data_IF_890387110948
#
_entry.id   IF_890387110948
#
_cell.length_a   1.000
_cell.length_b   1.000
_cell.length_c   1.000
_cell.angle_alpha   90.00
_cell.angle_beta   90.00
_cell.angle_gamma   90.00
#
_symmetry.space_group_name_H-M   'P 1'
#
loop_
_entity.id
_entity.type
_entity.pdbx_description
1 polymer ?
#
# COMPACT_ATOMS: atom_id res chain seq x y z
N UNK A 1 21.46 -20.89 21.07
CA UNK A 1 21.73 -19.51 20.55
C UNK A 1 20.43 -18.92 20.74
N UNK A 2 19.66 -18.49 21.75
CA UNK A 2 18.89 -17.58 21.90
C UNK A 2 19.02 -15.92 21.39
N UNK A 3 19.93 -15.47 21.50
CA UNK A 3 20.32 -14.09 21.28
C UNK A 3 20.76 -13.99 19.92
N UNK A 4 20.91 -14.86 18.92
CA UNK A 4 20.73 -14.23 17.73
C UNK A 4 19.75 -14.40 16.80
N UNK A 5 18.49 -14.99 17.26
CA UNK A 5 17.43 -14.58 16.79
C UNK A 5 16.15 -13.71 16.95
N UNK A 6 16.78 -12.85 18.05
CA UNK A 6 16.08 -11.80 18.76
C UNK A 6 16.68 -10.74 17.98
N UNK A 7 18.02 -10.47 17.48
CA UNK A 7 18.71 -9.37 16.80
C UNK A 7 18.27 -9.28 15.11
N UNK A 8 17.85 -10.76 15.01
CA UNK A 8 17.39 -10.90 13.40
C UNK A 8 15.86 -9.92 13.13
N UNK A 9 15.25 -9.78 13.90
CA UNK A 9 13.67 -9.71 13.80
C UNK A 9 13.84 -8.26 14.21
N UNK A 10 14.47 -7.41 14.74
CA UNK A 10 14.79 -5.99 14.96
C UNK A 10 15.74 -5.38 14.00
N UNK A 11 16.11 -6.01 13.50
CA UNK A 11 17.72 -5.29 11.93
C UNK A 11 16.58 -5.51 10.76
N UNK A 12 15.88 -6.48 10.67
CA UNK A 12 14.48 -6.75 9.43
C UNK A 12 13.93 -5.31 9.77
N UNK A 13 13.01 -5.15 11.08
CA UNK A 13 12.12 -3.99 11.16
C UNK A 13 12.68 -2.62 10.90
N UNK A 14 14.17 -2.24 11.63
CA UNK A 14 14.70 -1.21 11.36
C UNK A 14 15.21 -0.73 9.62
N UNK A 15 15.10 -1.84 8.62
CA UNK A 15 15.25 -1.71 7.49
C UNK A 15 13.90 -1.35 6.72
N UNK A 16 12.85 -2.44 6.94
CA UNK A 16 11.57 -2.12 6.50
C UNK A 16 11.28 -0.97 7.01
N UNK A 17 11.48 -0.01 7.89
CA UNK A 17 11.30 1.15 7.74
C UNK A 17 11.93 2.28 7.89
N UNK A 18 12.99 2.05 7.26
CA UNK A 18 14.56 3.36 7.42
C UNK A 18 13.76 4.61 6.30
N UNK A 19 12.96 3.92 4.99
CA UNK A 19 12.43 4.69 4.32
C UNK A 19 12.01 5.71 4.56
N UNK A 20 11.02 5.60 5.73
CA UNK A 20 10.02 6.69 6.14
C UNK A 20 11.47 8.30 6.92
N UNK A 21 12.21 7.75 6.94
CA UNK A 21 13.65 8.91 7.58
C UNK A 21 14.01 9.28 6.42
N UNK A 22 13.91 8.67 5.46
CA UNK A 22 14.07 9.42 3.93
C UNK A 22 13.37 10.70 3.71
N UNK A 23 11.98 10.89 3.98
CA UNK A 23 11.47 11.78 3.81
C UNK A 23 11.76 13.11 4.58
N UNK A 24 12.19 12.84 5.82
CA UNK A 24 12.97 14.16 6.68
C UNK A 24 14.53 14.73 6.15
N UNK A 25 14.68 13.95 4.96
CA UNK A 25 15.96 14.41 4.84
C UNK A 25 15.91 15.67 3.31
N UNK A 26 14.75 15.76 3.03
CA UNK A 26 14.06 16.78 2.22
C UNK A 26 14.17 18.13 2.79
N UNK A 27 13.48 18.62 3.66
CA UNK A 27 13.82 19.42 4.49
C UNK A 27 15.35 19.60 5.45
N UNK A 28 15.66 20.54 5.40
CA UNK A 28 17.44 20.84 6.40
C UNK A 28 16.47 20.94 8.09
N UNK A 29 15.80 21.49 8.15
CA UNK A 29 15.11 21.82 9.35
C UNK A 29 14.52 20.51 10.30
N UNK A 30 14.75 19.64 9.72
CA UNK A 30 14.29 18.55 10.30
C UNK A 30 15.11 17.31 10.19
N UNK A 31 16.33 17.41 9.74
CA UNK A 31 17.49 16.36 9.44
C UNK A 31 17.79 15.62 10.97
N UNK A 32 17.66 16.78 11.91
CA UNK A 32 17.83 16.21 13.16
C UNK A 32 16.40 15.03 13.81
N UNK A 33 15.59 15.07 13.30
CA UNK A 33 14.84 13.77 13.86
C UNK A 33 15.12 12.99 13.33
N UNK A 34 15.78 12.43 12.30
CA UNK A 34 16.22 11.43 11.76
C UNK A 34 16.54 9.98 12.73
N UNK A 35 17.46 10.30 13.71
CA UNK A 35 17.46 9.39 14.72
C UNK A 35 16.48 8.67 15.49
N UNK A 36 15.36 9.96 15.74
CA UNK A 36 13.79 9.47 17.08
C UNK A 36 13.31 8.74 15.62
N UNK A 37 13.12 9.44 14.18
CA UNK A 37 12.03 8.21 13.93
C UNK A 37 12.54 6.98 13.78
N UNK A 38 13.88 6.36 13.41
CA UNK A 38 14.17 5.45 13.09
C UNK A 38 14.10 4.46 14.71
N UNK A 39 14.01 4.86 15.99
CA UNK A 39 13.78 4.45 16.95
C UNK A 39 12.11 4.37 17.39
N UNK A 40 11.69 5.57 17.61
CA UNK A 40 10.20 5.61 18.05
C UNK A 40 8.90 5.32 16.61
N UNK A 41 9.39 5.40 15.20
CA UNK A 41 8.77 4.51 14.72
C UNK A 41 8.20 3.07 14.87
N UNK A 42 9.44 2.34 14.34
CA UNK A 42 9.60 0.86 15.19
C UNK A 42 8.95 0.57 16.57
N UNK A 43 9.11 1.54 17.51
CA UNK A 43 9.08 1.49 19.01
C UNK A 43 7.65 1.59 18.87
N UNK A 44 7.00 2.28 18.70
CA UNK A 44 5.47 2.98 18.84
C UNK A 44 4.59 1.17 17.93
N UNK A 45 5.18 0.78 16.93
CA UNK A 45 4.61 0.28 16.19
C UNK A 45 4.93 -1.68 16.94
N UNK A 46 5.91 -1.46 17.92
CA UNK A 46 5.86 -2.80 18.54
C UNK A 46 4.88 -2.84 19.72
N UNK A 47 4.47 -1.55 20.16
CA UNK A 47 3.35 -1.90 20.84
C UNK A 47 2.27 -2.47 21.08
N UNK A 48 1.57 -2.75 19.14
CA UNK A 48 0.71 -3.64 19.34
C UNK A 48 1.20 -4.96 19.13
N UNK A 49 2.28 -5.42 18.85
CA UNK A 49 2.49 -7.07 18.73
C UNK A 49 2.60 -7.57 20.34
N UNK A 50 3.40 -6.21 21.01
CA UNK A 50 2.67 -6.56 22.59
C UNK A 50 1.86 -6.29 22.97
N UNK A 51 0.44 -5.81 22.45
CA UNK A 51 -0.15 -5.99 22.77
C UNK A 51 -1.59 -7.14 22.75
N UNK A 52 -0.92 -8.06 21.23
CA UNK A 52 -1.54 -9.07 20.68
C UNK A 52 -1.46 -10.47 21.60
N UNK A 53 0.43 -10.20 21.96
CA UNK A 53 1.00 -11.07 23.15
C UNK A 53 0.45 -11.18 24.74
N UNK A 54 0.05 -9.56 24.84
CA UNK A 54 -0.56 -9.29 26.63
C UNK A 54 -1.85 -9.84 26.20
N UNK A 55 -2.54 -9.66 25.36
CA UNK A 55 -3.92 -10.26 25.20
C UNK A 55 -4.62 -11.47 24.99
N UNK A 56 -3.92 -11.99 24.54
CA UNK A 56 -3.35 -13.14 24.41
C UNK A 56 -3.01 -14.23 25.49
N UNK A 57 -2.25 -13.94 26.30
CA UNK A 57 -2.05 -14.32 27.54
C UNK A 57 -2.39 -13.81 28.84
N UNK A 58 -3.56 -13.13 28.85
CA UNK A 58 -4.62 -12.86 29.83
C UNK A 58 -6.20 -13.48 29.25
N UNK A 59 -6.13 -14.07 28.08
CA UNK A 59 -7.36 -14.14 27.79
C UNK A 59 -7.25 -15.81 27.15
N UNK A 60 -6.00 -16.39 27.35
CA UNK A 60 -5.95 -17.75 26.63
C UNK A 60 -6.47 -18.75 27.54
N UNK A 61 -7.31 -19.20 26.81
CA UNK A 61 -8.23 -20.80 26.72
C UNK A 61 -7.22 -22.06 27.23
N UNK A 62 -7.40 -22.98 28.01
CA UNK A 62 -7.05 -23.94 28.28
C UNK A 62 -6.88 -25.02 27.39
N UNK A 63 -7.32 -24.86 26.26
CA UNK A 63 -7.88 -25.66 24.77
C UNK A 63 -6.83 -25.27 23.82
N UNK A 64 -6.11 -25.83 23.27
CA UNK A 64 -4.92 -25.27 22.44
C UNK A 64 -5.45 -25.18 21.17
N UNK A 65 -6.61 -26.23 20.63
CA UNK A 65 -7.40 -25.45 19.23
C UNK A 65 -7.85 -23.87 19.68
N UNK A 66 -8.45 -23.63 20.47
CA UNK A 66 -9.45 -22.33 20.99
C UNK A 66 -8.28 -21.64 21.49
N UNK A 67 -7.35 -21.60 21.86
CA UNK A 67 -5.74 -20.95 21.65
C UNK A 67 -5.43 -20.31 20.30
N UNK A 68 -5.52 -21.01 19.54
CA UNK A 68 -5.02 -20.87 18.12
C UNK A 68 -6.10 -19.70 17.54
N UNK A 69 -7.40 -20.53 16.96
CA UNK A 69 -8.56 -19.17 16.93
C UNK A 69 -7.87 -18.11 17.61
N UNK A 70 -8.04 -18.02 18.93
CA UNK A 70 -7.85 -16.97 19.48
C UNK A 70 -6.89 -15.99 19.41
N UNK A 71 -5.54 -16.49 19.35
CA UNK A 71 -4.35 -15.96 18.69
C UNK A 71 -4.34 -15.27 17.44
N UNK A 72 -5.16 -15.92 16.59
CA UNK A 72 -5.35 -15.28 15.71
C UNK A 72 -6.24 -14.42 15.27
N UNK A 73 -7.54 -14.71 16.04
CA UNK A 73 -8.15 -13.22 15.97
C UNK A 73 -7.83 -12.03 16.49
N UNK A 74 -7.35 -12.25 18.11
CA UNK A 74 -6.49 -11.07 18.43
C UNK A 74 -5.75 -10.43 17.54
N UNK A 75 -4.96 -11.07 16.83
CA UNK A 75 -3.32 -10.25 16.01
C UNK A 75 -3.90 -10.08 15.24
N UNK A 76 -5.32 -10.53 13.95
CA UNK A 76 -5.86 -9.78 13.03
C UNK A 76 -6.45 -8.56 13.51
N UNK A 77 -7.48 -8.79 14.44
CA UNK A 77 -7.75 -7.38 14.74
C UNK A 77 -7.24 -6.32 15.08
N UNK A 78 -5.85 -6.71 16.04
CA UNK A 78 -4.69 -5.19 16.33
C UNK A 78 -4.15 -5.02 14.87
N UNK A 79 -4.00 -5.65 14.05
CA UNK A 79 -3.28 -5.41 13.09
C UNK A 79 -4.61 -4.53 11.73
N UNK A 80 -5.91 -4.39 11.95
CA UNK A 80 -6.70 -3.97 11.65
C UNK A 80 -6.55 -2.80 11.79
N UNK A 81 -6.76 -2.65 13.75
CA UNK A 81 -6.92 -1.78 14.31
C UNK A 81 -5.85 -0.59 13.86
N UNK A 82 -4.28 -0.88 13.92
CA UNK A 82 -3.33 -0.46 13.55
C UNK A 82 -2.83 0.20 12.15
N UNK A 83 -3.81 -0.59 11.42
CA UNK A 83 -3.99 0.24 9.61
C UNK A 83 -5.00 1.30 9.71
N UNK A 84 -5.99 1.28 10.59
CA UNK A 84 -7.30 2.33 10.65
C UNK A 84 -7.06 2.99 11.73
N UNK A 85 -6.31 3.20 12.85
CA UNK A 85 -5.89 4.65 13.92
C UNK A 85 -4.82 5.61 13.53
N UNK A 86 -5.50 6.46 13.89
CA UNK A 86 -4.39 8.05 13.47
C UNK A 86 -4.59 7.81 12.01
N UNK A 87 -3.51 8.15 11.14
CA UNK A 87 -3.30 7.74 9.89
C UNK A 87 -3.50 7.13 8.77
N UNK A 88 -3.47 5.47 9.96
CA UNK A 88 -3.63 4.05 9.48
C UNK A 88 -1.80 3.90 9.25
N UNK A 89 -1.51 2.67 9.56
CA UNK A 89 -0.17 2.10 8.82
C UNK A 89 -0.14 1.03 8.33
N UNK A 90 -1.10 0.53 7.39
CA UNK A 90 -1.28 -0.70 6.65
C UNK A 90 -0.17 -1.72 6.14
N UNK A 91 1.22 -1.06 6.59
CA UNK A 91 2.14 -1.91 5.58
C UNK A 91 2.22 -2.87 6.54
N UNK A 92 3.38 -3.91 5.88
CA UNK A 92 3.76 -4.91 6.68
C UNK A 92 2.92 -5.88 6.80
N UNK A 93 1.63 -5.99 6.48
CA UNK A 93 0.62 -7.20 6.45
C UNK A 93 0.91 -8.67 6.38
N UNK A 94 0.82 -9.62 7.28
CA UNK A 94 1.41 -10.97 6.93
C UNK A 94 0.62 -11.55 5.29
N UNK A 95 -0.13 -11.08 4.77
CA UNK A 95 -0.73 -11.19 3.30
C UNK A 95 0.06 -11.20 2.69
N UNK A 96 0.95 -9.91 2.79
CA UNK A 96 1.39 -9.43 1.77
C UNK A 96 2.87 -10.52 1.66
N UNK A 97 2.83 -11.31 2.12
CA UNK A 97 3.80 -12.73 2.13
C UNK A 97 3.59 -13.57 0.66
N UNK A 98 2.77 -13.32 0.51
CA UNK A 98 2.11 -13.67 -1.39
C UNK A 98 1.65 -12.55 -2.00
N UNK A 99 2.70 -11.60 -1.94
CA UNK A 99 2.85 -10.56 -2.97
C UNK A 99 3.14 -11.25 -4.23
N UNK A 100 4.66 -12.28 -4.53
CA UNK A 100 4.88 -12.35 -5.75
C UNK A 100 3.81 -14.13 -6.38
N UNK A 101 2.73 -13.99 -5.61
CA UNK A 101 1.74 -15.23 -5.88
C UNK A 101 0.34 -14.21 -6.16
N UNK A 102 0.38 -13.78 -7.51
CA UNK A 102 -1.22 -12.79 -7.67
C UNK A 102 -2.05 -14.00 -7.68
N UNK A 103 -2.06 -14.70 -8.00
CA UNK A 103 -3.42 -16.19 -7.91
C UNK A 103 -3.94 -16.38 -6.81
N UNK A 104 -3.09 -16.48 -5.88
CA UNK A 104 -3.28 -16.66 -4.02
C UNK A 104 -4.14 -14.79 -4.09
N UNK A 105 -3.58 -13.74 -4.03
CA UNK A 105 -3.88 -12.61 -3.89
C UNK A 105 -5.20 -11.97 -4.56
N UNK A 106 -5.66 -12.75 -5.96
CA UNK A 106 -6.76 -12.35 -6.58
C UNK A 106 -7.99 -12.40 -5.13
N UNK A 107 -7.76 -13.22 -4.49
CA UNK A 107 -9.00 -13.81 -3.26
C UNK A 107 -9.46 -12.18 -2.75
N UNK A 108 -8.43 -11.44 -2.55
CA UNK A 108 -8.50 -10.32 -1.75
C UNK A 108 -9.80 -9.17 -2.40
N UNK A 109 -9.92 -9.30 -3.95
CA UNK A 109 -11.16 -8.99 -4.56
C UNK A 109 -12.08 -9.47 -3.95
N UNK A 110 -12.18 -10.36 -3.18
CA UNK A 110 -13.73 -11.05 -2.66
C UNK A 110 -13.69 -10.45 -1.19
N UNK A 111 -13.01 -10.85 -0.45
CA UNK A 111 -12.80 -11.01 0.95
C UNK A 111 -12.32 -9.96 1.73
N UNK A 112 -11.87 -9.18 1.30
CA UNK A 112 -10.53 -7.76 1.42
C UNK A 112 -9.46 -8.40 1.97
N UNK A 113 -8.17 -7.48 1.60
CA UNK A 113 -7.16 -7.29 2.44
C UNK A 113 -6.99 -7.57 3.83
N UNK A 114 -7.74 -7.37 4.96
CA UNK A 114 -7.81 -7.78 6.53
C UNK A 114 -8.06 -8.70 6.83
N UNK A 115 -9.31 -9.61 6.01
CA UNK A 115 -9.70 -10.55 6.32
C UNK A 115 -9.17 -12.00 5.59
N UNK A 116 -7.86 -11.74 4.19
CA UNK A 116 -7.15 -12.04 3.87
C UNK A 116 -5.74 -12.56 4.74
N UNK A 117 -5.61 -11.20 5.39
CA UNK A 117 -4.29 -11.62 6.36
C UNK A 117 -4.56 -12.09 7.60
N UNK A 118 -6.00 -12.27 8.11
CA UNK A 118 -6.54 -12.98 9.36
C UNK A 118 -6.57 -14.49 8.72
N UNK A 119 -6.74 -14.70 7.33
CA UNK A 119 -6.73 -15.99 7.30
C UNK A 119 -4.93 -16.74 6.94
N UNK A 120 -3.77 -15.29 6.31
CA UNK A 120 -2.60 -15.73 6.37
C UNK A 120 -2.11 -15.80 8.11
N UNK A 121 -2.24 -15.21 8.95
CA UNK A 121 -2.12 -15.55 10.32
C UNK A 121 -2.63 -16.75 10.81
N UNK A 122 -3.35 -17.25 10.31
CA UNK A 122 -3.88 -18.38 10.92
C UNK A 122 -3.30 -19.40 10.21
N UNK A 123 -2.98 -19.66 8.90
CA UNK A 123 -2.16 -20.79 7.62
C UNK A 123 -0.95 -20.42 8.57
N UNK A 124 -0.60 -19.51 8.71
CA UNK A 124 1.16 -19.47 9.35
C UNK A 124 1.09 -19.88 10.94
N UNK A 125 0.15 -19.56 11.20
CA UNK A 125 0.54 -20.44 12.66
C UNK A 125 -0.19 -21.85 12.55
N UNK A 126 -0.74 -22.29 11.67
CA UNK A 126 -1.35 -23.28 11.69
C UNK A 126 -0.21 -24.53 12.18
N UNK A 127 0.82 -24.68 12.28
CA UNK A 127 1.90 -26.04 12.61
C UNK A 127 1.85 -25.90 13.97
N UNK A 128 1.39 -25.03 14.36
CA UNK A 128 1.41 -24.96 16.12
C UNK A 128 0.55 -25.67 16.66
N UNK A 129 -0.73 -26.06 16.10
CA UNK A 129 -1.61 -27.03 16.03
C UNK A 129 -1.15 -28.31 15.94
N UNK A 130 -0.46 -28.72 14.98
CA UNK A 130 0.04 -30.03 14.24
C UNK A 130 1.21 -30.43 15.53
N UNK A 131 2.04 -29.14 15.91
CA UNK A 131 2.93 -29.91 16.87
C UNK A 131 2.31 -30.30 18.57
N UNK A 132 1.09 -29.53 18.97
CA UNK A 132 0.48 -29.35 20.12
C UNK A 132 -0.63 -30.46 20.01
N UNK A 133 -1.10 -31.03 18.80
CA UNK A 133 -1.83 -31.90 18.77
C UNK A 133 -2.19 -32.43 20.09
N UNK A 134 -3.39 -32.85 20.44
CA UNK A 134 -4.25 -33.48 21.10
C UNK A 134 -5.36 -34.86 20.38
N UNK A 135 -5.26 -34.07 19.72
CA UNK A 135 -6.47 -35.08 18.82
C UNK A 135 -6.28 -35.52 17.42
N UNK A 136 -6.58 -36.57 16.39
CA UNK A 136 -6.53 -36.13 14.93
C UNK A 136 -7.05 -35.22 14.28
N UNK A 137 -8.31 -34.61 14.83
CA UNK A 137 -8.90 -33.57 14.13
C UNK A 137 -8.55 -32.39 14.09
N UNK A 138 -6.95 -32.21 14.77
CA UNK A 138 -6.62 -31.02 14.46
C UNK A 138 -5.72 -31.08 13.50
N UNK A 139 -5.39 -31.90 13.02
CA UNK A 139 -4.68 -32.61 11.78
C UNK A 139 -5.59 -31.80 10.55
N UNK A 140 -6.44 -32.05 10.49
CA UNK A 140 -7.56 -31.89 9.72
C UNK A 140 -7.53 -30.33 9.30
N UNK A 141 -7.42 -29.42 11.01
CA UNK A 141 -7.83 -28.08 10.64
C UNK A 141 -6.28 -27.60 9.52
N UNK A 142 -5.02 -27.91 9.70
CA UNK A 142 -4.03 -27.74 8.89
C UNK A 142 -4.37 -27.87 7.40
N UNK A 143 -4.85 -28.98 7.44
CA UNK A 143 -5.14 -29.70 6.04
C UNK A 143 -6.31 -28.69 5.34
N UNK A 144 -7.16 -28.34 6.39
CA UNK A 144 -7.96 -27.13 5.75
C UNK A 144 -7.68 -26.24 5.06
N UNK A 145 -6.88 -25.69 5.85
CA UNK A 145 -5.76 -24.34 5.37
C UNK A 145 -5.29 -24.44 4.30
N UNK A 146 -4.35 -25.47 3.77
CA UNK A 146 -3.88 -26.04 2.71
C UNK A 146 -4.84 -26.06 1.59
N UNK A 147 -5.74 -26.94 1.69
CA UNK A 147 -6.92 -26.86 0.93
C UNK A 147 -7.31 -25.65 0.84
N UNK A 148 -7.83 -24.92 1.41
CA UNK A 148 -8.28 -23.81 1.26
C UNK A 148 -7.20 -22.60 0.53
N UNK A 149 -5.92 -22.90 1.07
CA UNK A 149 -4.80 -21.69 -0.09
C UNK A 149 -5.07 -22.67 -1.39
N UNK A 150 -4.71 -23.77 -1.81
CA UNK A 150 -4.98 -23.99 -3.01
C UNK A 150 -6.30 -23.15 -3.89
N UNK A 151 -7.48 -23.53 -2.94
CA UNK A 151 -8.47 -22.90 -3.88
C UNK A 151 -8.55 -22.14 -3.92
N UNK A 152 -7.97 -20.53 -2.83
CA UNK A 152 -7.70 -19.53 -3.53
C UNK A 152 -6.35 -19.50 -4.82
N UNK A 153 -5.79 -20.15 -5.05
CA UNK A 153 -4.92 -20.31 -5.93
C UNK A 153 -5.86 -21.00 -7.43
N UNK A 154 -6.63 -21.25 -7.76
CA UNK A 154 -7.55 -21.98 -8.18
C UNK A 154 -8.35 -21.35 -8.71
N UNK A 155 -8.70 -20.39 -7.75
CA UNK A 155 -9.73 -19.33 -8.11
C UNK A 155 -8.85 -18.01 -8.71
N UNK A 156 -8.05 -17.57 -8.26
CA UNK A 156 -7.30 -16.55 -9.08
C UNK A 156 -6.61 -17.00 -10.61
N UNK A 157 -5.79 -17.84 -10.73
CA UNK A 157 -5.69 -18.62 -11.95
C UNK A 157 -7.22 -18.79 -12.93
N UNK A 158 -7.92 -18.70 -12.68
CA UNK A 158 -9.03 -18.79 -13.43
C UNK A 158 -9.29 -17.63 -13.64
N UNK A 159 -9.42 -16.37 -12.92
CA UNK A 159 -9.50 -15.07 -13.34
C UNK A 159 -9.06 -14.31 -14.02
N UNK A 160 -7.23 -14.86 -13.56
CA UNK A 160 -6.54 -14.01 -14.47
C UNK A 160 -6.49 -14.86 -16.15
N UNK A 161 -7.27 -16.19 -16.10
CA UNK A 161 -6.67 -16.53 -17.55
C UNK A 161 -8.48 -15.63 -18.33
N UNK A 162 -9.74 -15.58 -17.49
CA UNK A 162 -10.38 -14.99 -17.99
C UNK A 162 -10.06 -13.30 -18.32
N UNK A 163 -9.00 -12.34 -17.52
CA UNK A 163 -8.74 -11.28 -17.88
C UNK A 163 -7.72 -11.11 -19.09
N UNK A 164 -6.92 -12.24 -19.17
CA UNK A 164 -5.83 -12.12 -20.15
C UNK A 164 -6.78 -12.70 -21.53
N UNK A 165 -7.94 -13.72 -21.66
CA UNK A 165 -8.24 -13.71 -22.69
C UNK A 165 -9.47 -12.62 -23.10
N UNK A 166 -9.78 -11.41 -22.37
CA UNK A 166 -10.71 -10.47 -22.64
C UNK A 166 -10.04 -9.85 -23.66
N UNK A 167 -11.02 -9.86 -24.48
CA UNK A 167 -11.40 -8.83 -26.02
C UNK A 167 -10.84 -7.06 -25.31
N UNK A 168 -9.35 -6.82 -25.24
CA UNK A 168 -9.57 -5.27 -24.81
C UNK A 168 -10.14 -4.39 -26.22
N UNK A 169 -11.07 -3.68 -25.28
CA UNK A 169 -11.56 -2.62 -26.40
C UNK A 169 -10.67 -1.51 -27.22
N UNK A 170 -10.67 -1.28 -27.97
CA UNK A 170 -9.03 -0.59 -28.68
C UNK A 170 -9.95 0.70 -28.15
N UNK A 171 -9.65 1.57 -27.04
CA UNK A 171 -9.65 3.18 -27.04
C UNK A 171 -9.10 3.73 -28.56
N UNK A 172 -10.51 4.73 -28.63
CA UNK A 172 -9.78 5.25 -29.77
C UNK A 172 -8.56 6.55 -29.60
N UNK A 173 -8.23 6.72 -28.43
CA UNK A 173 -7.65 7.42 -27.70
C UNK A 173 -5.93 6.75 -27.08
N UNK A 174 -4.80 7.24 -27.66
CA UNK A 174 -3.47 7.11 -27.28
C UNK A 174 -3.71 7.50 -25.72
N UNK A 175 -3.21 6.91 -24.79
CA UNK A 175 -3.06 7.00 -23.33
C UNK A 175 -1.81 7.12 -23.15
N UNK A 176 -0.96 8.80 -22.82
CA UNK A 176 0.25 9.22 -22.33
C UNK A 176 0.34 9.80 -21.08
N UNK A 177 0.92 8.64 -20.11
CA UNK A 177 1.01 8.90 -18.43
C UNK A 177 2.59 9.83 -18.31
N UNK A 178 2.72 10.85 -17.90
CA UNK A 178 3.90 11.51 -17.82
C UNK A 178 4.82 11.18 -16.40
N UNK A 179 6.10 11.20 -16.69
CA UNK A 179 6.56 10.44 -15.88
C UNK A 179 7.62 11.62 -16.04
N UNK A 180 8.03 12.95 -14.87
CA UNK A 180 8.59 14.15 -15.15
C UNK A 180 9.86 14.27 -15.04
N UNK A 181 10.37 13.36 -13.97
CA UNK A 181 11.32 13.46 -13.13
C UNK A 181 11.88 14.29 -12.51
N UNK A 182 11.12 15.44 -12.12
CA UNK A 182 10.92 16.35 -11.66
C UNK A 182 11.15 16.52 -9.70
N UNK A 183 12.36 16.86 -9.40
CA UNK A 183 12.56 16.79 -8.06
C UNK A 183 12.08 17.21 -7.13
N UNK A 184 12.05 16.61 -5.61
CA UNK A 184 11.04 17.35 -4.82
C UNK A 184 11.57 18.40 -4.51
N UNK A 185 12.39 19.04 -4.55
CA UNK A 185 13.12 19.95 -4.58
C UNK A 185 11.83 21.64 -4.84
N UNK A 186 11.41 21.18 -6.02
CA UNK A 186 10.19 22.56 -6.85
C UNK A 186 9.68 22.61 -5.45
N UNK A 187 8.93 21.61 -5.06
CA UNK A 187 8.06 22.08 -3.89
C UNK A 187 8.76 23.37 -2.05
N UNK A 188 9.92 22.81 -2.55
CA UNK A 188 10.78 23.53 -1.17
C UNK A 188 10.58 25.38 -2.21
N UNK A 189 11.15 25.14 -3.26
CA UNK A 189 11.79 26.39 -3.97
C UNK A 189 10.53 27.19 -4.42
N UNK A 190 10.03 28.48 -4.56
CA UNK A 190 9.39 29.59 -5.40
C UNK A 190 9.35 29.34 -6.67
N UNK A 191 9.18 28.27 -7.03
CA UNK A 191 8.99 28.39 -8.65
C UNK A 191 8.03 28.41 -9.12
N UNK A 192 7.93 29.40 -9.89
CA UNK A 192 7.00 30.30 -11.12
C UNK A 192 6.02 29.36 -11.52
N UNK A 193 4.83 29.20 -11.43
CA UNK A 193 3.48 28.60 -11.75
C UNK A 193 3.58 27.97 -13.43
N UNK A 194 3.54 29.14 -14.62
CA UNK A 194 4.17 29.16 -15.55
C UNK A 194 5.23 28.43 -16.09
N UNK A 195 6.51 28.57 -15.54
CA UNK A 195 7.56 27.71 -16.11
C UNK A 195 7.20 26.92 -15.75
N UNK A 196 6.64 25.72 -14.26
CA UNK A 196 5.99 24.28 -14.03
C UNK A 196 5.23 23.75 -15.39
N UNK A 197 3.96 24.61 -15.86
CA UNK A 197 3.03 24.37 -16.63
C UNK A 197 3.76 23.89 -17.61
N UNK A 198 4.62 25.02 -18.57
CA UNK A 198 5.07 25.44 -19.91
C UNK A 198 6.52 23.63 -20.02
N UNK A 199 7.10 24.28 -18.96
CA UNK A 199 7.62 22.62 -19.14
C UNK A 199 7.14 21.19 -18.66
N UNK A 200 6.13 20.99 -18.21
CA UNK A 200 4.58 20.15 -18.63
C UNK A 200 4.14 19.82 -19.74
N UNK A 201 4.06 21.17 -20.55
CA UNK A 201 3.41 21.18 -21.72
C UNK A 201 3.96 20.36 -22.74
N UNK A 202 5.94 20.99 -22.51
CA UNK A 202 7.00 20.42 -23.65
C UNK A 202 6.84 18.89 -23.66
N UNK A 203 7.28 18.52 -22.21
CA UNK A 203 7.48 17.19 -21.64
C UNK A 203 6.60 16.41 -22.52
N UNK A 204 5.23 16.92 -22.44
CA UNK A 204 3.57 16.16 -23.32
C UNK A 204 4.01 15.98 -24.94
N UNK A 205 4.80 16.86 -25.42
CA UNK A 205 5.34 16.72 -26.92
C UNK A 205 3.55 16.13 -27.64
N UNK A 206 2.84 17.23 -26.98
CA UNK A 206 1.41 17.09 -28.19
C UNK A 206 1.69 16.78 -29.40
N UNK A 207 0.64 16.34 -30.43
CA UNK A 207 0.56 15.84 -31.34
C UNK A 207 -0.43 16.33 -31.92
N UNK A 208 -0.53 17.65 -32.58
CA UNK A 208 -2.64 18.04 -32.81
C UNK A 208 -3.38 17.17 -33.94
N UNK A 209 -2.70 16.11 -34.31
CA UNK A 209 -3.87 15.07 -35.36
C UNK A 209 -3.86 13.72 -34.40
N UNK A 210 -3.13 13.39 -33.19
CA UNK A 210 -3.32 12.64 -32.45
C UNK A 210 -4.28 12.50 -31.18
N UNK A 211 -5.64 12.15 -31.40
CA UNK A 211 -6.09 11.60 -30.19
C UNK A 211 -5.53 10.82 -28.75
N UNK A 212 -5.51 12.01 -28.00
CA UNK A 212 -4.84 11.85 -26.71
C UNK A 212 -5.20 12.19 -25.00
N UNK A 213 -5.13 10.87 -24.39
CA UNK A 213 -4.61 11.30 -23.38
C UNK A 213 -3.81 11.89 -22.27
N UNK A 214 -3.52 12.82 -21.90
CA UNK A 214 -2.28 12.82 -21.20
C UNK A 214 -3.33 13.05 -19.53
N UNK A 215 -2.52 12.14 -18.77
CA UNK A 215 -2.17 11.92 -17.68
C UNK A 215 -1.18 12.78 -16.75
N UNK A 216 -1.11 13.67 -16.16
CA UNK A 216 -0.26 14.45 -15.27
C UNK A 216 0.12 13.76 -14.31
N UNK A 217 1.24 13.98 -13.13
CA UNK A 217 1.38 12.91 -11.81
C UNK A 217 0.18 13.79 -11.10
N UNK A 218 -0.02 13.63 -9.94
CA UNK A 218 -0.68 14.29 -8.13
C UNK A 218 0.39 15.48 -7.72
N UNK A 219 0.44 16.67 -7.77
CA UNK A 219 0.84 17.83 -6.71
C UNK A 219 1.94 18.05 -7.64
N UNK A 220 2.06 17.76 -9.24
CA UNK A 220 3.32 18.18 -10.15
C UNK A 220 3.47 19.84 -10.34
N UNK A 221 2.20 20.55 -9.93
CA UNK A 221 2.07 21.97 -10.32
C UNK A 221 2.13 22.27 -8.58
N UNK A 222 2.69 22.54 -7.63
CA UNK A 222 2.93 22.77 -6.53
C UNK A 222 2.30 24.47 -6.43
N UNK A 223 1.60 24.82 -4.93
CA UNK A 223 0.92 26.05 -4.98
C UNK A 223 0.07 27.11 -5.66
N UNK A 224 -0.84 26.12 -6.36
CA UNK A 224 -1.72 26.41 -6.99
C UNK A 224 -2.89 25.64 -6.91
N UNK A 225 -4.11 26.47 -7.00
CA UNK A 225 -5.56 25.65 -6.73
C UNK A 225 -6.13 25.20 -8.19
N UNK A 226 -7.67 24.69 -8.08
CA UNK A 226 -8.01 24.42 -9.37
C UNK A 226 -8.51 25.67 -9.86
N UNK A 227 -8.95 26.73 -8.93
CA UNK A 227 -9.41 28.06 -9.83
C UNK A 227 -8.51 28.75 -9.98
N UNK A 228 -7.24 28.81 -9.75
CA UNK A 228 -5.84 29.37 -10.10
C UNK A 228 -5.22 29.36 -11.19
N UNK A 229 -5.97 27.95 -11.36
CA UNK A 229 -5.61 26.72 -12.78
C UNK A 229 -5.90 27.55 -13.78
N UNK A 230 -7.38 27.61 -13.58
CA UNK A 230 -8.33 28.82 -14.23
C UNK A 230 -7.97 29.80 -15.13
N UNK A 231 -6.78 30.70 -14.07
CA UNK A 231 -6.14 31.85 -14.86
C UNK A 231 -4.94 31.82 -16.11
N UNK A 232 -4.03 30.42 -16.06
CA UNK A 232 -3.03 29.90 -16.94
C UNK A 232 -3.94 29.30 -18.26
N UNK A 233 -5.76 28.68 -18.16
CA UNK A 233 -5.84 28.60 -19.46
C UNK A 233 -5.33 28.31 -20.58
N UNK A 234 -4.60 29.89 -20.96
CA UNK A 234 -4.09 30.41 -21.90
C UNK A 234 -2.62 29.46 -22.31
N UNK A 235 -1.57 29.07 -21.81
CA UNK A 235 -0.94 28.02 -22.09
C UNK A 235 -1.59 26.80 -22.78
N UNK A 236 -2.67 26.35 -21.90
CA UNK A 236 -3.06 24.95 -22.65
C UNK A 236 -3.32 25.16 -24.01
N UNK A 237 -4.40 26.21 -24.26
CA UNK A 237 -5.07 26.27 -25.37
C UNK A 237 -4.33 26.88 -26.47
N UNK A 238 -2.72 27.07 -26.26
CA UNK A 238 -2.03 27.14 -27.58
C UNK A 238 -1.65 26.08 -28.00
N UNK A 239 -1.53 24.65 -26.72
CA UNK A 239 -0.76 23.67 -27.05
C UNK A 239 -1.34 22.36 -27.18
N UNK A 240 -2.76 22.07 -26.55
CA UNK A 240 -3.66 21.33 -26.84
C UNK A 240 -4.78 21.73 -27.59
N UNK A 241 -5.41 20.38 -28.19
CA UNK A 241 -7.02 21.29 -28.89
C UNK A 241 -7.59 20.10 -28.59
N UNK A 242 -9.05 19.85 -29.09
CA UNK A 242 -10.18 19.11 -29.07
C UNK A 242 -9.68 17.79 -29.02
N UNK A 243 -8.32 16.90 -29.66
CA UNK A 243 -8.32 15.40 -29.95
C UNK A 243 -7.50 15.28 -28.86
N UNK A 244 -7.12 15.78 -27.54
CA UNK A 244 -6.62 16.45 -26.52
C UNK A 244 -7.52 16.15 -25.15
N UNK A 245 -7.31 15.31 -24.55
CA UNK A 245 -7.77 15.26 -22.75
C UNK A 245 -6.59 15.21 -21.86
N UNK A 246 -6.71 16.07 -20.80
CA UNK A 246 -5.59 16.09 -20.06
C UNK A 246 -6.56 15.90 -18.87
N UNK A 247 -5.94 15.74 -18.06
CA UNK A 247 -6.18 14.75 -16.15
C UNK A 247 -5.13 15.00 -15.62
N UNK A 248 -5.31 15.90 -14.36
CA UNK A 248 -4.15 16.61 -13.64
C UNK A 248 -4.86 16.25 -12.28
N UNK A 249 -4.09 15.85 -11.89
CA UNK A 249 -4.13 16.31 -10.05
C UNK A 249 -3.86 17.06 -9.75
N UNK A 250 -5.21 17.78 -9.04
CA UNK A 250 -4.42 18.94 -8.06
C UNK A 250 -5.46 19.35 -7.07
N UNK A 251 -5.21 20.40 -6.22
CA UNK A 251 -5.62 20.50 -5.12
C UNK A 251 -7.01 21.35 -5.08
N UNK A 252 -8.36 21.05 -4.67
CA UNK A 252 -9.43 22.03 -4.67
C UNK A 252 -8.86 22.82 -3.72
N UNK A 253 -9.87 23.94 -3.37
CA UNK A 253 -10.66 24.67 -2.10
C UNK A 253 -11.59 24.14 -1.91
N UNK A 254 -11.48 23.46 -0.68
CA UNK A 254 -13.08 23.46 0.16
C UNK A 254 -13.89 24.42 0.05
N UNK A 255 -14.96 24.91 0.04
CA UNK A 255 -15.36 25.74 0.36
C UNK A 255 -16.03 25.61 2.03
N UNK A 256 -15.23 26.04 2.87
CA UNK A 256 -15.74 25.92 4.08
C UNK A 256 -17.09 26.38 4.29
N UNK A 257 -18.40 25.68 4.11
CA UNK A 257 -19.61 25.93 4.53
C UNK A 257 -20.33 25.29 6.01
#
# INVERSE_FOLDING_TARGET
DSSTSRGLGDVYKRQNLYWISISLTFDQNFKFLIPFTIILIPGFLALFYALVAYLFVVLKPNNNLSSFFLFSLIFGIVEFVRGSILTGFPWNLIAYSFSNQIEILNITSVIGTYSFNLFCISLFTSPSIFILRENKKDISICVAFLITTMSFYVFGSQNLEKFNNQQVKKLDYKLRILSSNIGIDRFYNNIDPITAIEELIEISSTKKNEKIIFIWPEGIIPGISQDQLKEYKWLFENQFNENHLLVIGINSKEDDN
#
